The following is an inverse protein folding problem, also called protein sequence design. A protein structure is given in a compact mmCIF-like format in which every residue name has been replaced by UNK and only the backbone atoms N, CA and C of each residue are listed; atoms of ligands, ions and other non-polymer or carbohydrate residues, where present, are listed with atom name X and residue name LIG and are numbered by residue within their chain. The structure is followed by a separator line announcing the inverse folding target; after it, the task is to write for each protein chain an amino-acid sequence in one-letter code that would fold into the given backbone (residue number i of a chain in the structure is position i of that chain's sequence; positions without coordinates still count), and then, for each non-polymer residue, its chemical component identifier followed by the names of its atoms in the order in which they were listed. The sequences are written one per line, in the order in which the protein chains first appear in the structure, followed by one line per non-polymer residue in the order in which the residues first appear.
data_IF_696978127358
#
_entry.id   IF_696978127358
#
_cell.length_a   1.000
_cell.length_b   1.000
_cell.length_c   1.000
_cell.angle_alpha   90.00
_cell.angle_beta   90.00
_cell.angle_gamma   90.00
#
_symmetry.space_group_name_H-M   'P 1'
#
loop_
_entity.id
_entity.type
_entity.pdbx_description
1 polymer ?
#
# COMPACT_ATOMS: atom_id res chain seq x y z
N UNK A 1 18.39 -25.26 -13.72
CA UNK A 1 17.27 -25.04 -13.67
C UNK A 1 17.09 -23.75 -13.83
N UNK A 2 16.59 -23.09 -14.58
CA UNK A 2 16.52 -21.40 -14.62
C UNK A 2 15.23 -21.16 -13.71
N UNK A 3 15.71 -20.48 -12.30
CA UNK A 3 14.36 -19.84 -12.09
C UNK A 3 13.62 -18.56 -12.61
N UNK A 4 12.27 -19.02 -13.29
CA UNK A 4 11.69 -17.83 -13.61
C UNK A 4 11.20 -16.69 -12.23
N UNK A 5 12.30 -15.85 -11.86
CA UNK A 5 12.28 -15.04 -10.49
C UNK A 5 11.05 -13.68 -11.64
N UNK A 6 9.66 -14.18 -11.48
CA UNK A 6 8.42 -13.05 -11.69
C UNK A 6 9.13 -11.63 -11.25
N UNK A 7 9.30 -10.86 -12.41
CA UNK A 7 9.76 -9.43 -12.08
C UNK A 7 8.13 -8.71 -12.05
N UNK A 8 7.70 -8.96 -10.55
CA UNK A 8 6.39 -8.12 -10.04
C UNK A 8 6.79 -6.40 -10.63
N UNK A 9 7.34 -5.78 -10.84
CA UNK A 9 7.25 -4.33 -11.26
C UNK A 9 6.99 -4.48 -12.64
N UNK A 10 6.39 -4.96 -13.20
CA UNK A 10 5.66 -5.38 -14.92
C UNK A 10 4.17 -6.03 -14.40
N UNK A 11 3.66 -5.99 -13.22
CA UNK A 11 2.27 -6.43 -13.23
C UNK A 11 1.96 -5.59 -12.77
N UNK A 12 0.56 -5.30 -13.46
CA UNK A 12 -0.63 -3.76 -12.74
C UNK A 12 -1.09 -4.30 -11.66
N UNK A 13 -0.60 -3.08 -11.36
CA UNK A 13 -1.21 -2.68 -9.70
C UNK A 13 -2.47 -2.64 -9.89
N UNK A 14 -3.76 -3.31 -8.92
CA UNK A 14 -5.18 -3.30 -8.45
C UNK A 14 -5.30 -1.80 -8.04
N UNK A 15 -5.99 -0.77 -8.87
CA UNK A 15 -6.35 0.14 -8.69
C UNK A 15 -7.73 0.90 -8.23
N UNK A 16 -7.39 1.01 -6.99
CA UNK A 16 -8.66 1.03 -5.67
C UNK A 16 -9.29 2.58 -6.58
N UNK A 17 -11.04 2.08 -6.74
CA UNK A 17 -11.79 3.46 -7.48
C UNK A 17 -12.84 3.39 -6.72
N UNK A 18 -12.96 3.24 -5.13
CA UNK A 18 -13.79 3.49 -4.08
C UNK A 18 -14.91 1.77 -3.77
N UNK A 19 -14.92 1.21 -4.48
CA UNK A 19 -15.57 -0.45 -4.40
C UNK A 19 -14.55 -1.63 -4.44
N UNK A 20 -14.64 -2.39 -3.48
CA UNK A 20 -14.27 -3.70 -3.34
C UNK A 20 -12.93 -3.59 -2.91
N UNK A 21 -12.97 -2.35 -1.66
CA UNK A 21 -11.63 -2.36 -0.72
C UNK A 21 -10.83 -3.27 -0.29
N UNK A 22 -11.90 -4.68 0.29
CA UNK A 22 -11.35 -5.71 0.81
C UNK A 22 -10.23 -6.50 0.04
N UNK A 23 -10.69 -6.77 -1.35
CA UNK A 23 -9.96 -7.13 -2.42
C UNK A 23 -9.57 -6.48 -3.09
N UNK A 24 -9.21 -5.10 -2.99
CA UNK A 24 -8.19 -4.60 -3.38
C UNK A 24 -6.67 -4.71 -2.09
N UNK A 25 -6.97 -4.34 -0.91
CA UNK A 25 -6.37 -4.18 0.22
C UNK A 25 -5.49 -5.43 0.11
N UNK A 26 -6.40 -6.90 0.29
CA UNK A 26 -5.80 -8.39 -0.52
C UNK A 26 -4.77 -8.42 -1.23
N UNK A 27 -5.06 -7.61 -2.29
CA UNK A 27 -4.03 -7.96 -3.91
C UNK A 27 -3.01 -6.79 -2.99
N UNK A 28 -2.91 -5.75 -3.02
CA UNK A 28 -1.94 -4.85 -2.56
C UNK A 28 -0.99 -5.11 -1.73
N UNK A 29 -1.77 -6.20 -0.35
CA UNK A 29 -0.96 -6.39 0.61
C UNK A 29 -0.09 -7.66 0.35
N UNK A 30 -0.36 -8.84 -0.48
CA UNK A 30 -0.16 -9.59 -1.19
C UNK A 30 1.38 -9.11 -1.95
N UNK A 31 1.02 -8.16 -3.24
CA UNK A 31 2.54 -7.20 -3.59
C UNK A 31 3.05 -6.93 -2.64
N UNK A 32 3.25 -6.30 -1.96
CA UNK A 32 4.29 -5.88 -0.67
C UNK A 32 4.85 -6.60 -0.11
N UNK A 33 4.04 -7.61 0.49
CA UNK A 33 4.67 -9.08 0.99
C UNK A 33 6.11 -9.71 -0.14
N UNK A 34 5.12 -9.62 -1.30
CA UNK A 34 6.35 -9.80 -2.60
C UNK A 34 7.57 -9.36 -3.00
N UNK A 35 7.37 -7.86 -2.47
CA UNK A 35 8.76 -7.20 -2.69
C UNK A 35 9.27 -6.80 -1.13
N UNK A 36 8.95 -7.52 0.13
CA UNK A 36 9.77 -7.18 1.53
C UNK A 36 9.07 -5.66 1.93
N UNK A 37 8.14 -5.33 1.32
CA UNK A 37 8.04 -3.87 2.09
C UNK A 37 6.43 -3.81 2.94
N UNK A 38 5.83 -4.93 3.15
CA UNK A 38 5.16 -4.84 3.84
C UNK A 38 5.24 -4.57 5.43
N UNK A 39 6.46 -4.73 6.16
CA UNK A 39 7.05 -4.27 7.25
C UNK A 39 6.81 -2.72 7.42
N UNK A 40 7.21 -2.60 6.47
CA UNK A 40 7.59 -0.83 6.33
C UNK A 40 5.93 -0.30 6.09
N UNK A 41 5.17 -0.93 5.80
CA UNK A 41 4.19 -0.04 5.71
C UNK A 41 3.52 -0.34 6.92
N UNK A 42 3.14 -1.60 7.70
CA UNK A 42 2.96 -1.56 8.96
C UNK A 42 3.50 -1.46 10.18
N UNK A 43 4.98 -1.38 9.86
CA UNK A 43 5.55 -0.55 11.07
C UNK A 43 6.04 1.27 11.01
N UNK A 44 6.25 1.67 9.83
CA UNK A 44 6.56 2.73 9.26
C UNK A 44 7.84 2.86 9.92
N UNK A 45 8.80 3.53 8.66
CA UNK A 45 10.07 3.36 9.02
C UNK A 45 10.56 4.30 10.49
N UNK A 46 11.38 3.78 11.26
CA UNK A 46 11.72 4.83 12.45
C UNK A 46 12.59 5.37 11.97
N UNK A 47 12.55 6.71 12.03
CA UNK A 47 13.36 7.98 11.75
C UNK A 47 14.13 8.09 13.31
N UNK A 48 15.25 7.92 12.87
CA UNK A 48 16.18 7.76 14.34
C UNK A 48 16.73 9.23 14.27
N UNK A 49 16.06 9.84 15.66
CA UNK A 49 16.64 11.48 15.85
C UNK A 49 17.78 11.64 15.94
N UNK A 50 18.17 12.45 15.09
CA UNK A 50 19.51 12.73 14.69
C UNK A 50 20.75 13.54 15.68
N UNK A 51 20.31 12.70 16.91
CA UNK A 51 21.08 13.33 18.22
C UNK A 51 22.69 12.63 18.40
N UNK A 52 22.71 11.41 18.34
CA UNK A 52 23.60 10.37 18.38
C UNK A 52 24.12 10.35 17.52
N UNK A 53 25.76 10.20 17.06
CA UNK A 53 26.43 9.78 16.30
C UNK A 53 26.17 7.82 15.75
N UNK A 54 25.61 8.12 14.41
CA UNK A 54 25.41 6.62 14.07
C UNK A 54 26.28 6.13 13.64
N UNK A 55 26.23 4.61 13.74
CA UNK A 55 27.40 3.82 13.42
C UNK A 55 27.06 4.09 11.57
N UNK A 56 28.07 3.23 10.95
CA UNK A 56 27.98 3.32 9.37
C UNK A 56 27.35 2.37 9.30
N UNK A 57 27.04 1.09 9.70
CA UNK A 57 25.58 0.06 9.84
C UNK A 57 24.06 0.62 10.12
N UNK A 58 24.14 1.55 11.15
CA UNK A 58 23.09 2.06 11.35
C UNK A 58 22.29 3.36 10.42
N UNK A 59 23.59 4.09 9.70
CA UNK A 59 22.99 4.85 8.70
C UNK A 59 22.58 3.63 7.59
N UNK A 60 23.45 2.80 6.90
CA UNK A 60 22.86 2.28 6.08
C UNK A 60 21.71 1.90 6.00
N UNK A 61 21.18 1.07 7.16
CA UNK A 61 19.95 0.69 7.28
C UNK A 61 18.67 1.67 7.78
N UNK A 62 18.76 2.92 7.51
CA UNK A 62 18.06 4.50 7.72
C UNK A 62 17.89 4.59 6.47
N UNK A 63 18.87 4.57 5.59
CA UNK A 63 18.90 4.98 3.77
C UNK A 63 18.10 3.66 3.34
N UNK A 64 18.22 2.41 3.30
CA UNK A 64 17.11 1.40 2.47
C UNK A 64 15.21 1.60 3.47
N UNK A 65 15.94 2.04 4.55
CA UNK A 65 14.32 1.89 5.26
C UNK A 65 13.46 2.86 4.41
N UNK A 66 13.94 4.43 4.54
CA UNK A 66 13.46 5.55 3.82
C UNK A 66 13.40 5.37 2.33
N UNK A 67 14.11 4.62 1.66
CA UNK A 67 13.72 3.82 0.57
C UNK A 67 12.80 2.90 0.56
N UNK A 68 12.58 1.97 1.17
CA UNK A 68 11.69 1.64 1.01
C UNK A 68 10.13 1.70 1.30
N UNK A 69 10.56 2.95 1.90
CA UNK A 69 8.80 3.75 2.25
C UNK A 69 9.19 4.79 1.17
N UNK A 70 9.71 5.14 0.60
CA UNK A 70 9.51 5.99 -0.64
C UNK A 70 8.64 4.91 -1.61
N UNK A 71 9.23 3.71 -1.74
CA UNK A 71 8.75 2.86 -3.20
C UNK A 71 7.29 2.12 -2.62
N UNK A 72 7.26 1.98 -1.53
CA UNK A 72 5.85 1.59 -0.48
C UNK A 72 4.51 2.48 -0.88
N UNK A 73 5.32 3.73 -0.71
CA UNK A 73 4.61 5.17 -0.99
C UNK A 73 4.20 5.38 -2.40
N UNK A 74 5.19 5.31 -3.46
CA UNK A 74 4.82 5.18 -4.77
C UNK A 74 3.61 4.08 -4.89
N UNK A 75 4.02 2.90 -4.58
CA UNK A 75 2.55 1.64 -5.03
C UNK A 75 1.57 1.99 -4.30
N UNK A 76 1.21 3.07 -3.41
CA UNK A 76 0.07 3.62 -2.38
C UNK A 76 -0.60 3.61 -3.48
N UNK A 77 0.27 5.12 -4.25
CA UNK A 77 -0.16 6.08 -5.37
C UNK A 77 -0.78 5.74 -6.59
N UNK A 78 -0.28 4.78 -6.89
CA UNK A 78 0.22 4.40 -8.22
C UNK A 78 -1.81 3.39 -8.22
N UNK A 79 -1.77 2.56 -7.08
CA UNK A 79 -2.78 1.25 -6.88
C UNK A 79 -4.17 2.56 -6.19
N UNK A 80 -4.31 3.59 -6.26
CA UNK A 80 -5.50 4.16 -5.81
C UNK A 80 -5.92 5.24 -7.68
N UNK A 81 -6.91 5.46 -7.53
CA UNK A 81 -7.83 6.36 -8.71
C UNK A 81 -7.52 7.76 -7.93
N UNK A 82 -7.30 8.80 -8.87
CA UNK A 82 -7.28 10.16 -8.88
C UNK A 82 -7.74 11.23 -7.25
N UNK A 83 -9.44 10.56 -7.10
CA UNK A 83 -10.05 10.62 -5.98
C UNK A 83 -9.72 10.35 -4.62
N UNK A 84 -9.07 9.46 -4.51
CA UNK A 84 -7.98 8.75 -3.20
C UNK A 84 -6.69 9.14 -3.11
N UNK A 85 -6.00 9.05 -4.92
CA UNK A 85 -4.97 9.85 -4.17
C UNK A 85 -4.87 11.22 -3.64
N UNK A 86 -5.86 11.93 -3.85
CA UNK A 86 -6.14 13.36 -3.17
C UNK A 86 -6.40 12.90 -1.79
N UNK A 87 -6.97 12.09 -1.37
CA UNK A 87 -7.32 11.69 0.23
C UNK A 87 -6.06 11.61 1.22
N UNK A 88 -4.72 10.86 0.39
CA UNK A 88 -3.65 10.28 0.64
C UNK A 88 -2.30 11.16 0.00
N UNK A 89 -2.52 12.59 0.07
CA UNK A 89 -1.36 13.14 -1.07
C UNK A 89 -0.47 14.18 0.30
N UNK A 90 -1.20 14.52 1.77
CA UNK A 90 -0.57 14.82 2.92
C UNK A 90 0.28 13.97 3.34
N UNK A 91 -0.20 12.20 3.13
CA UNK A 91 0.70 11.46 3.54
C UNK A 91 2.11 11.21 3.12
N UNK A 92 3.06 11.45 4.58
CA UNK A 92 4.63 11.27 3.80
C UNK A 92 5.28 10.56 4.14
N UNK A 93 4.68 9.57 4.48
CA UNK A 93 5.00 7.82 4.88
C UNK A 93 3.89 6.91 4.34
N UNK A 94 4.56 5.41 3.53
CA UNK A 94 3.53 4.80 3.27
C UNK A 94 2.95 4.02 4.45
N UNK A 95 3.47 3.96 5.57
CA UNK A 95 2.31 3.89 6.41
C UNK A 95 0.90 5.18 6.86
N UNK A 96 1.49 5.64 7.20
CA UNK A 96 0.37 7.26 6.89
C UNK A 96 -0.66 6.97 5.80
N UNK A 97 0.02 6.78 4.68
CA UNK A 97 -1.12 6.82 3.68
C UNK A 97 -1.91 5.38 3.95
N UNK A 98 -1.39 4.25 4.21
CA UNK A 98 -2.13 3.08 4.17
C UNK A 98 -3.02 3.22 5.79
N UNK A 99 -3.07 3.53 6.67
CA UNK A 99 -3.34 3.85 7.81
C UNK A 99 -4.68 5.13 7.52
N UNK A 100 -4.44 5.66 7.14
CA UNK A 100 -5.86 6.72 5.90
C UNK A 100 -6.59 5.99 5.38
N UNK A 101 -6.06 4.83 4.26
CA UNK A 101 -7.07 4.54 3.47
C UNK A 101 -7.84 3.06 4.27
N UNK A 102 -6.96 2.94 5.12
CA UNK A 102 -8.08 1.24 6.68
C UNK A 102 -8.61 2.58 7.03
N UNK A 103 -8.33 3.51 7.74
CA UNK A 103 -9.53 4.46 8.45
C UNK A 103 -10.88 4.89 7.23
N UNK A 104 -10.70 5.15 5.93
CA UNK A 104 -11.56 5.87 5.42
C UNK A 104 -12.50 5.15 5.20
N UNK A 105 -12.05 3.35 4.59
CA UNK A 105 -12.94 2.65 3.82
C UNK A 105 -13.00 1.41 4.62
N UNK A 106 -11.83 0.81 5.37
CA UNK A 106 -12.37 -0.51 6.50
C UNK A 106 -13.93 0.09 7.19
N UNK A 107 -15.01 -1.24 6.88
CA UNK A 107 -15.74 -1.05 7.42
C UNK A 107 -17.58 -0.09 6.60
N UNK A 108 -16.64 0.20 5.27
CA UNK A 108 -17.84 1.18 4.77
C UNK A 108 -17.92 0.69 3.55
N UNK A 109 -18.00 -0.82 3.45
CA UNK A 109 -18.04 -2.28 2.62
C UNK A 109 -19.54 -2.94 3.13
N UNK A 110 -20.05 -2.72 4.37
CA UNK A 110 -20.79 -3.01 4.58
C UNK A 110 -22.61 -2.75 4.17
N UNK A 111 -22.04 -1.61 3.45
CA UNK A 111 -23.47 -1.14 2.95
C UNK A 111 -24.30 -1.14 1.43
N UNK A 112 -22.33 -1.36 0.21
CA UNK A 112 -22.88 -2.06 -0.44
C UNK A 112 -23.03 -3.01 -1.30
N UNK A 113 -23.53 -4.33 -0.58
CA UNK A 113 -23.69 -5.80 -1.36
C UNK A 113 -25.51 -5.13 -2.03
N UNK A 114 -25.49 -4.41 -2.05
CA UNK A 114 -26.72 -4.25 -2.77
C UNK A 114 -26.94 -4.28 -4.46
N UNK A 115 -25.73 -3.98 -4.89
CA UNK A 115 -25.24 -4.06 -5.93
C UNK A 115 -25.58 -5.47 -6.70
N UNK A 116 -25.62 -6.51 -6.41
CA UNK A 116 -25.69 -8.14 -6.37
C UNK A 116 -27.16 -8.51 -6.86
N UNK A 117 -27.91 -7.36 -6.34
CA UNK A 117 -29.42 -7.94 -6.60
C UNK A 117 -29.95 -6.99 -8.12
N UNK A 118 -29.05 -6.32 -8.77
CA UNK A 118 -29.42 -6.23 -10.25
C UNK A 118 -29.65 -7.09 -11.04
N UNK A 119 -28.14 -7.81 -11.24
CA UNK A 119 -28.13 -8.94 -12.13
C UNK A 119 -28.87 -10.43 -12.01
N UNK A 120 -29.92 -10.56 -10.93
CA UNK A 120 -30.84 -11.86 -11.21
C UNK A 120 -32.34 -11.19 -11.26
N UNK A 121 -32.25 -9.99 -12.21
CA UNK A 121 -33.54 -9.39 -11.97
C UNK A 121 -33.89 -8.89 -13.82
N UNK A 122 -33.32 -10.15 -14.68
CA UNK A 122 -33.07 -9.85 -15.88
C UNK A 122 -33.16 -11.40 -16.38
N UNK A 123 -33.81 -12.20 -15.78
CA UNK A 123 -34.60 -13.97 -16.24
C UNK A 123 -36.19 -12.96 -16.08
#
# INVERSE_FOLDING_TARGET
MASNTVNFSSVPLPVFTGENFDLWKLKLKTYFISQKLWDIIQSGCTKLDNTITLSKEEQKKLEDCEQKDAQALFVLQQAVGETIARRIMDADTAKKAWDILEEEFEGNEQVHSVKLHYLRREF
#
